data_IF_536512758846
#
_entry.id   IF_536512758846
#
_cell.length_a   1.000
_cell.length_b   1.000
_cell.length_c   1.000
_cell.angle_alpha   90.00
_cell.angle_beta   90.00
_cell.angle_gamma   90.00
#
_symmetry.space_group_name_H-M   'P 1'
#
loop_
_entity.id
_entity.type
_entity.pdbx_description
1 polymer ?
#
# COMPACT_ATOMS: atom_id res chain seq x y z
N UNK A 1 -44.07 -76.29 5.54
CA UNK A 1 -43.22 -75.87 4.87
C UNK A 1 -43.27 -74.98 3.62
N UNK A 2 -42.86 -73.72 4.35
CA UNK A 2 -43.33 -72.46 3.77
C UNK A 2 -41.85 -71.73 3.10
N UNK A 3 -42.07 -71.84 1.64
CA UNK A 3 -40.88 -71.02 1.20
C UNK A 3 -41.17 -69.22 1.05
N UNK A 4 -40.05 -69.21 1.90
CA UNK A 4 -39.65 -68.00 2.29
C UNK A 4 -39.27 -67.26 0.60
N UNK A 5 -40.29 -66.29 0.49
CA UNK A 5 -39.89 -65.26 -1.05
C UNK A 5 -39.38 -64.09 0.06
N UNK A 6 -38.38 -63.73 -0.85
CA UNK A 6 -37.75 -62.39 -0.73
C UNK A 6 -37.68 -62.00 -1.95
N UNK A 7 -38.76 -60.83 -1.75
CA UNK A 7 -39.47 -60.03 -2.43
C UNK A 7 -38.15 -58.82 -2.65
N UNK A 8 -37.36 -59.33 -4.08
CA UNK A 8 -36.44 -58.44 -4.40
C UNK A 8 -37.02 -57.26 -5.16
N UNK A 9 -36.66 -56.32 -4.57
CA UNK A 9 -37.40 -54.92 -5.18
C UNK A 9 -36.18 -54.48 -6.53
N UNK A 10 -36.21 -54.44 -7.64
CA UNK A 10 -35.44 -54.11 -8.74
C UNK A 10 -35.58 -52.72 -9.03
N UNK A 11 -35.75 -51.77 -8.58
CA UNK A 11 -36.17 -50.17 -9.29
C UNK A 11 -35.38 -48.96 -8.46
N UNK A 12 -34.18 -49.00 -8.68
CA UNK A 12 -33.61 -47.95 -9.06
C UNK A 12 -31.95 -47.64 -8.48
N UNK A 13 -31.35 -47.46 -10.07
CA UNK A 13 -29.48 -47.22 -10.60
C UNK A 13 -29.60 -45.71 -10.02
N UNK A 14 -28.62 -45.51 -8.75
CA UNK A 14 -28.28 -44.16 -8.62
C UNK A 14 -28.88 -43.19 -7.32
N UNK A 15 -29.24 -44.08 -6.42
CA UNK A 15 -29.50 -43.05 -5.20
C UNK A 15 -28.94 -44.11 -4.23
N UNK A 16 -27.31 -43.45 -3.99
CA UNK A 16 -26.91 -43.88 -2.10
C UNK A 16 -26.90 -43.04 -1.55
N UNK A 17 -28.22 -43.51 -0.49
CA UNK A 17 -28.96 -42.97 0.63
C UNK A 17 -27.56 -42.99 1.37
N UNK A 18 -26.87 -41.73 1.75
CA UNK A 18 -26.08 -41.78 3.08
C UNK A 18 -26.80 -41.82 4.18
N UNK A 19 -26.24 -42.59 5.32
CA UNK A 19 -26.72 -42.10 6.88
C UNK A 19 -26.71 -41.09 7.46
N UNK A 20 -27.18 -40.47 8.26
CA UNK A 20 -27.18 -39.32 9.10
C UNK A 20 -25.59 -39.13 9.46
N UNK A 21 -25.31 -39.92 9.65
CA UNK A 21 -23.24 -39.32 10.13
C UNK A 21 -22.62 -39.50 9.29
N UNK A 22 -22.98 -40.37 8.20
CA UNK A 22 -21.96 -39.91 6.69
C UNK A 22 -22.55 -38.39 6.40
N UNK A 23 -23.87 -38.09 6.30
CA UNK A 23 -24.41 -36.91 6.20
C UNK A 23 -23.57 -35.33 7.12
N UNK A 24 -23.49 -35.66 8.06
CA UNK A 24 -22.87 -34.80 9.04
C UNK A 24 -21.40 -34.92 8.80
N UNK A 25 -20.40 -35.65 8.58
CA UNK A 25 -18.80 -35.62 8.50
C UNK A 25 -18.98 -35.04 6.57
N UNK A 26 -19.83 -35.47 5.90
CA UNK A 26 -19.92 -34.51 4.49
C UNK A 26 -19.74 -33.17 4.47
N UNK A 27 -21.17 -33.17 5.68
CA UNK A 27 -20.85 -31.44 5.49
C UNK A 27 -20.17 -30.65 6.52
N UNK A 28 -19.34 -31.63 7.31
CA UNK A 28 -18.32 -30.66 8.33
C UNK A 28 -17.14 -30.70 7.22
N UNK A 29 -16.40 -31.67 6.44
CA UNK A 29 -15.84 -31.72 5.32
C UNK A 29 -16.32 -30.44 4.35
N UNK A 30 -17.15 -30.34 3.82
CA UNK A 30 -17.41 -29.45 3.20
C UNK A 30 -17.06 -28.26 3.50
N UNK A 31 -17.29 -27.80 4.91
CA UNK A 31 -17.63 -26.57 5.78
C UNK A 31 -16.02 -26.21 6.05
N UNK A 32 -15.46 -27.24 6.12
CA UNK A 32 -13.98 -26.76 6.33
C UNK A 32 -13.31 -26.85 5.32
N UNK A 33 -13.50 -27.49 4.35
CA UNK A 33 -13.42 -26.89 2.88
C UNK A 33 -13.48 -25.84 2.07
N UNK A 34 -14.47 -25.16 2.82
CA UNK A 34 -14.89 -23.53 2.34
C UNK A 34 -14.09 -22.94 3.14
N UNK A 35 -13.92 -23.34 4.33
CA UNK A 35 -13.53 -22.13 5.35
C UNK A 35 -11.60 -22.40 4.79
N UNK A 36 -11.30 -23.14 4.08
CA UNK A 36 -9.89 -23.12 3.74
C UNK A 36 -9.92 -22.49 2.37
N UNK A 37 -10.66 -22.26 1.47
CA UNK A 37 -10.66 -21.40 0.44
C UNK A 37 -10.72 -19.64 0.49
N UNK A 38 -11.65 -19.71 1.67
CA UNK A 38 -12.26 -18.06 2.12
C UNK A 38 -11.04 -17.69 2.61
N UNK A 39 -10.03 -18.74 3.73
CA UNK A 39 -9.03 -17.78 4.13
C UNK A 39 -8.47 -17.65 2.30
N UNK A 40 -8.07 -18.42 2.21
CA UNK A 40 -6.92 -18.04 1.09
C UNK A 40 -7.32 -17.24 -0.08
N UNK A 41 -8.04 -17.00 -0.41
CA UNK A 41 -8.62 -15.61 -0.96
C UNK A 41 -8.93 -14.64 -0.41
N UNK A 42 -9.30 -14.80 1.01
CA UNK A 42 -9.04 -13.17 1.78
C UNK A 42 -7.53 -13.20 1.77
N UNK A 43 -6.60 -14.13 2.08
CA UNK A 43 -5.12 -13.71 1.64
C UNK A 43 -4.47 -12.79 0.31
N UNK A 44 -4.78 -13.34 -0.66
CA UNK A 44 -4.49 -13.35 -2.05
C UNK A 44 -5.32 -11.74 -1.95
N UNK A 45 -6.45 -11.92 -1.62
CA UNK A 45 -7.19 -10.07 -2.10
C UNK A 45 -6.24 -9.22 -1.26
N UNK A 46 -5.92 -9.88 0.42
CA UNK A 46 -5.31 -8.96 1.06
C UNK A 46 -3.51 -8.04 0.57
N UNK A 47 -3.04 -9.42 0.33
CA UNK A 47 -2.13 -9.12 -0.42
C UNK A 47 -1.88 -8.20 -1.79
N UNK A 48 -3.22 -7.96 -2.73
CA UNK A 48 -3.42 -7.72 -4.00
C UNK A 48 -3.60 -5.90 -3.60
N UNK A 49 -4.78 -5.81 -2.57
CA UNK A 49 -4.98 -4.71 -2.10
C UNK A 49 -4.22 -3.87 -1.05
N UNK A 50 -3.92 -4.63 -0.19
CA UNK A 50 -2.89 -3.55 0.73
C UNK A 50 -1.84 -4.31 0.82
N UNK A 51 -0.71 -4.57 -0.42
CA UNK A 51 0.27 -4.76 -0.47
C UNK A 51 1.36 -4.00 0.90
N UNK A 52 1.61 -4.47 2.34
CA UNK A 52 2.30 -4.44 3.26
C UNK A 52 3.70 -4.13 2.80
N UNK A 53 4.31 -2.70 2.60
CA UNK A 53 5.48 -2.49 2.35
C UNK A 53 6.56 -3.31 3.44
N UNK A 54 7.24 -3.62 3.00
CA UNK A 54 8.35 -4.25 4.04
C UNK A 54 9.37 -3.16 4.55
N UNK A 55 8.83 -3.31 6.03
CA UNK A 55 9.41 -2.24 6.90
C UNK A 55 10.99 -2.23 6.64
N UNK A 56 11.45 -0.79 6.14
CA UNK A 56 12.42 -0.32 5.84
C UNK A 56 13.22 -0.20 7.36
N UNK A 57 14.37 -1.20 6.64
CA UNK A 57 15.57 -0.57 7.72
C UNK A 57 16.56 0.17 7.37
N UNK A 58 17.21 1.49 7.93
CA UNK A 58 17.64 2.03 7.74
C UNK A 58 19.04 1.38 8.37
N UNK A 59 19.90 0.96 7.28
CA UNK A 59 21.25 1.05 7.59
C UNK A 59 22.26 1.64 8.75
N UNK A 60 22.69 0.72 9.72
CA UNK A 60 23.12 1.80 11.03
C UNK A 60 24.16 2.62 10.35
N UNK A 61 24.93 2.74 9.16
CA UNK A 61 25.95 3.64 8.51
C UNK A 61 24.98 4.85 7.82
N UNK A 62 23.78 4.82 7.29
CA UNK A 62 23.30 6.20 7.32
C UNK A 62 22.37 6.27 7.98
N UNK A 63 21.98 5.80 9.43
CA UNK A 63 21.81 6.61 10.80
C UNK A 63 23.06 7.55 11.45
N UNK A 64 24.22 6.88 11.42
CA UNK A 64 25.56 7.30 11.66
C UNK A 64 25.71 8.60 11.14
N UNK A 65 25.76 8.61 9.75
CA UNK A 65 25.74 9.96 8.80
C UNK A 65 24.95 11.06 9.08
N UNK A 66 23.66 10.45 9.59
CA UNK A 66 22.54 11.67 9.65
C UNK A 66 22.65 11.88 11.08
N UNK A 67 23.07 11.00 12.32
CA UNK A 67 23.67 11.96 13.17
C UNK A 67 24.52 12.90 13.35
N UNK A 68 25.59 12.10 12.68
CA UNK A 68 26.99 12.95 12.78
C UNK A 68 25.96 14.73 12.03
N UNK A 69 25.95 14.87 10.74
CA UNK A 69 25.21 15.81 10.40
C UNK A 69 25.05 16.03 10.91
N UNK A 70 23.65 16.06 11.92
CA UNK A 70 22.85 16.70 12.99
C UNK A 70 23.55 17.07 13.91
N UNK A 71 24.44 16.49 14.69
CA UNK A 71 24.77 17.02 15.84
C UNK A 71 26.02 17.96 15.39
N UNK A 72 27.38 17.31 14.34
CA UNK A 72 28.28 18.11 13.92
C UNK A 72 27.96 19.64 13.50
N UNK A 73 27.09 19.75 12.33
CA UNK A 73 26.78 20.79 12.05
C UNK A 73 25.71 21.76 13.27
N UNK A 74 25.17 21.14 13.92
CA UNK A 74 24.72 21.66 15.39
C UNK A 74 25.80 22.47 16.46
N UNK A 75 26.42 21.45 16.92
CA UNK A 75 27.66 21.72 17.60
C UNK A 75 28.44 23.03 17.06
N UNK A 76 29.18 22.46 15.61
CA UNK A 76 29.63 24.26 14.67
C UNK A 76 29.14 25.32 14.74
N UNK A 77 27.78 25.08 14.67
CA UNK A 77 27.21 26.62 14.88
C UNK A 77 27.03 27.02 16.05
N UNK A 78 27.03 26.64 17.16
CA UNK A 78 27.15 26.55 18.58
C UNK A 78 28.45 26.89 18.89
N UNK A 79 29.95 26.10 18.61
CA UNK A 79 31.06 26.38 18.01
C UNK A 79 31.06 28.37 18.14
N UNK A 80 30.93 28.10 16.62
CA UNK A 80 30.60 29.71 16.15
C UNK A 80 30.24 30.87 16.54
N UNK A 81 28.73 30.70 16.97
CA UNK A 81 28.10 31.68 18.00
C UNK A 81 29.17 32.13 19.46
N UNK A 82 29.37 30.76 20.15
CA UNK A 82 30.22 30.86 20.95
C UNK A 82 31.47 31.81 20.74
N UNK A 83 32.39 31.79 19.85
CA UNK A 83 33.31 32.51 19.19
C UNK A 83 32.80 33.65 18.81
N UNK A 84 32.08 34.21 18.01
CA UNK A 84 31.41 35.72 17.83
C UNK A 84 30.91 36.55 19.26
N UNK A 85 30.53 35.47 20.13
CA UNK A 85 30.24 36.28 21.48
C UNK A 85 31.56 36.45 22.19
N UNK A 86 32.46 36.13 22.22
CA UNK A 86 33.42 36.02 22.56
C UNK A 86 34.34 36.79 22.19
N UNK A 87 34.39 36.64 21.43
CA UNK A 87 35.07 38.11 20.18
C UNK A 87 34.13 39.50 20.56
N UNK A 88 33.20 39.34 20.63
CA UNK A 88 32.40 40.55 20.71
C UNK A 88 33.02 41.20 21.94
N UNK A 89 33.12 40.45 22.97
CA UNK A 89 32.59 40.57 24.88
C UNK A 89 34.25 40.95 24.82
N UNK A 90 35.46 40.38 24.26
CA UNK A 90 36.76 41.28 24.13
C UNK A 90 36.91 42.19 23.49
N UNK A 91 35.99 42.24 22.16
CA UNK A 91 35.85 43.66 21.61
C UNK A 91 35.57 44.71 22.46
N UNK A 92 34.57 44.52 23.13
CA UNK A 92 33.81 45.48 23.95
C UNK A 92 34.73 46.31 25.45
N UNK A 93 35.18 44.85 26.15
CA UNK A 93 36.19 44.93 27.27
C UNK A 93 37.54 45.35 26.66
N UNK A 94 38.11 45.78 25.46
CA UNK A 94 39.48 46.02 25.22
C UNK A 94 39.44 47.63 24.60
N UNK A 95 37.49 48.05 24.64
CA UNK A 95 37.32 49.34 24.51
C UNK A 95 37.34 49.89 22.86
N UNK A 96 37.48 48.73 21.79
CA UNK A 96 37.85 49.09 20.51
C UNK A 96 36.32 48.53 20.29
N UNK A 97 35.12 49.20 19.98
CA UNK A 97 33.82 48.98 19.86
C UNK A 97 33.91 48.92 18.04
N UNK A 98 34.11 47.90 17.49
CA UNK A 98 33.53 47.75 16.17
C UNK A 98 32.28 48.58 15.92
N UNK A 99 31.99 49.59 15.18
CA UNK A 99 31.18 50.47 15.26
C UNK A 99 30.14 49.63 14.20
N UNK A 100 30.91 48.55 13.18
CA UNK A 100 29.69 47.89 12.51
C UNK A 100 28.70 46.82 13.05
N UNK A 101 29.98 45.84 14.49
CA UNK A 101 29.09 45.02 14.61
C UNK A 101 28.34 45.44 15.81
N UNK A 102 28.14 46.62 16.50
CA UNK A 102 27.58 46.93 17.42
C UNK A 102 25.79 47.89 17.22
N UNK A 103 26.53 48.25 15.68
CA UNK A 103 25.11 48.71 14.98
C UNK A 103 24.50 47.39 14.03
N UNK A 104 25.01 46.75 13.94
CA UNK A 104 24.07 45.07 13.26
C UNK A 104 23.26 44.64 14.27
N UNK A 105 23.88 44.67 15.96
CA UNK A 105 22.86 43.90 17.11
C UNK A 105 22.10 44.75 17.34
N UNK A 106 21.92 46.07 17.28
CA UNK A 106 20.48 46.96 17.35
C UNK A 106 19.75 46.97 16.09
N UNK A 107 19.88 46.96 14.89
CA UNK A 107 19.26 47.56 14.00
C UNK A 107 17.87 46.11 14.18
N UNK A 108 17.05 47.17 14.87
CA UNK A 108 15.50 46.82 14.65
C UNK A 108 15.87 47.33 12.65
N UNK A 109 15.05 46.20 12.30
CA UNK A 109 14.89 46.23 10.95
C UNK A 109 14.16 47.46 10.83
N UNK A 110 14.18 48.51 9.79
CA UNK A 110 12.96 49.52 9.41
C UNK A 110 12.15 48.96 8.94
N UNK A 111 10.93 49.89 9.58
CA UNK A 111 9.26 48.98 9.08
C UNK A 111 9.45 48.42 7.52
N UNK A 112 9.67 49.38 6.28
CA UNK A 112 9.82 49.06 5.29
C UNK A 112 10.25 47.75 4.79
N UNK A 113 11.53 47.75 5.24
CA UNK A 113 12.48 46.13 5.49
C UNK A 113 11.40 44.92 6.09
N UNK A 114 10.27 45.32 7.22
CA UNK A 114 10.04 43.92 7.90
C UNK A 114 9.03 43.82 6.73
N UNK A 115 8.01 45.05 6.24
CA UNK A 115 7.15 44.61 5.04
C UNK A 115 7.68 44.02 4.02
N UNK A 116 8.58 44.40 3.27
CA UNK A 116 9.54 44.01 2.52
C UNK A 116 9.40 42.32 2.61
N UNK A 117 10.02 41.96 3.84
CA UNK A 117 10.05 40.68 4.21
C UNK A 117 8.88 39.58 4.07
N UNK A 118 7.79 40.58 5.01
CA UNK A 118 6.58 39.61 5.13
C UNK A 118 5.71 39.58 3.61
N UNK A 119 6.02 40.77 2.57
CA UNK A 119 5.51 40.90 1.07
C UNK A 119 6.14 39.48 0.12
N UNK A 120 7.23 39.70 0.20
CA UNK A 120 8.43 38.23 -0.09
C UNK A 120 7.71 36.98 0.30
N UNK A 121 7.75 36.78 1.70
CA UNK A 121 7.24 35.67 2.54
C UNK A 121 5.82 35.20 1.81
N UNK A 122 5.01 36.73 1.78
CA UNK A 122 3.69 35.96 1.51
C UNK A 122 3.26 34.99 -0.10
N UNK A 123 4.14 35.98 -0.97
CA UNK A 123 4.66 35.67 -2.54
C UNK A 123 4.89 34.45 -2.36
N UNK A 124 5.95 33.88 -1.95
CA UNK A 124 6.80 32.66 -1.87
C UNK A 124 5.77 31.63 -1.56
N UNK A 125 4.81 32.01 -0.68
CA UNK A 125 3.75 30.94 0.14
C UNK A 125 2.29 30.60 -1.21
N UNK A 126 2.34 31.34 -1.73
CA UNK A 126 1.44 31.51 -2.88
C UNK A 126 1.84 31.02 -3.88
N UNK A 127 3.16 31.01 -3.82
CA UNK A 127 4.08 30.36 -5.64
C UNK A 127 3.91 28.59 -5.20
N UNK A 128 4.32 28.31 -3.94
CA UNK A 128 4.87 27.53 -3.65
C UNK A 128 3.18 26.33 -3.68
N UNK A 129 2.12 27.25 -2.90
CA UNK A 129 0.69 26.75 -3.31
C UNK A 129 -0.17 26.46 -4.49
N UNK A 130 0.32 27.62 -4.99
CA UNK A 130 0.07 27.42 -6.60
C UNK A 130 1.03 25.99 -7.29
N UNK A 131 2.27 26.06 -7.08
CA UNK A 131 2.82 24.93 -7.84
C UNK A 131 2.31 23.82 -6.98
N UNK A 132 2.04 23.11 -5.84
CA UNK A 132 1.26 22.20 -5.19
C UNK A 132 0.07 21.68 -5.88
N UNK A 133 -0.53 22.80 -6.61
CA UNK A 133 -1.77 22.22 -6.65
C UNK A 133 -1.99 22.11 -8.07
N UNK A 134 -0.97 22.27 -8.89
CA UNK A 134 -0.97 22.15 -10.19
C UNK A 134 -0.31 20.64 -10.18
N UNK A 135 0.95 20.74 -9.47
CA UNK A 135 1.19 18.78 -9.41
C UNK A 135 0.20 18.12 -8.92
N UNK A 136 -0.56 18.81 -7.89
CA UNK A 136 -1.92 17.27 -7.95
C UNK A 136 -2.87 17.34 -8.94
N UNK A 137 -3.03 18.24 -9.22
CA UNK A 137 -3.92 18.10 -10.53
C UNK A 137 -3.57 17.48 -11.56
N UNK A 138 -1.96 17.58 -12.40
CA UNK A 138 -1.70 16.84 -12.93
C UNK A 138 -1.62 15.29 -12.26
N UNK A 139 -1.63 15.02 -10.96
CA UNK A 139 -1.53 13.14 -10.70
C UNK A 139 -3.16 12.97 -9.96
N UNK A 140 -3.92 13.83 -10.11
CA UNK A 140 -5.07 12.93 -9.18
C UNK A 140 -6.07 14.08 -10.44
N UNK A 141 -5.91 14.98 -11.03
CA UNK A 141 -6.82 15.66 -12.14
C UNK A 141 -7.64 13.83 -13.16
N UNK A 142 -8.61 13.39 -13.13
CA UNK A 142 -9.26 12.27 -14.10
C UNK A 142 -8.85 12.63 -15.25
N UNK A 143 -7.96 12.15 -16.18
CA UNK A 143 -8.09 12.16 -17.65
C UNK A 143 -8.76 11.60 -18.52
N UNK A 144 -10.02 11.64 -18.68
CA UNK A 144 -10.51 10.59 -19.45
C UNK A 144 -9.84 10.03 -20.60
N UNK A 145 -8.78 11.02 -21.55
CA UNK A 145 -8.16 10.78 -22.61
C UNK A 145 -6.88 9.62 -22.26
N UNK A 146 -6.52 9.79 -21.22
CA UNK A 146 -5.46 8.68 -20.52
C UNK A 146 -5.46 7.48 -20.18
N UNK A 147 -7.16 7.20 -19.89
CA UNK A 147 -7.63 5.91 -19.97
C UNK A 147 -8.21 5.56 -21.41
N UNK A 148 -7.52 4.58 -22.05
CA UNK A 148 -7.35 3.78 -23.20
C UNK A 148 -8.00 2.44 -22.56
N UNK A 149 -9.61 2.24 -22.30
CA UNK A 149 -10.39 1.23 -22.19
C UNK A 149 -10.14 0.69 -23.40
N UNK A 150 -9.11 -0.14 -23.83
CA UNK A 150 -9.31 -1.61 -24.58
C UNK A 150 -10.91 -2.02 -24.51
N UNK A 151 -11.73 -1.49 -24.61
CA UNK A 151 -12.87 -2.44 -24.91
C UNK A 151 -12.61 -3.76 -26.15
N UNK A 152 -12.28 -4.45 -25.66
CA UNK A 152 -12.30 -5.63 -26.21
C UNK A 152 -13.11 -5.73 -27.03
N UNK A 153 -13.01 -5.97 -28.81
CA UNK A 153 -13.83 -5.97 -30.66
C UNK A 153 -14.49 -7.08 -29.60
N UNK A 154 -15.98 -6.43 -30.33
CA UNK A 154 -17.27 -7.55 -29.99
C UNK A 154 -16.88 -9.05 -30.51
N UNK A 155 -15.82 -9.06 -32.07
CA UNK A 155 -15.22 -10.65 -32.22
C UNK A 155 -14.72 -11.44 -31.25
N UNK A 156 -13.56 -10.87 -30.44
CA UNK A 156 -13.11 -11.04 -29.28
C UNK A 156 -13.42 -11.47 -27.81
N UNK A 157 -14.43 -10.64 -27.60
CA UNK A 157 -15.72 -11.17 -27.01
C UNK A 157 -16.61 -12.26 -27.18
N UNK A 158 -16.90 -12.43 -28.17
CA UNK A 158 -17.57 -13.98 -28.74
C UNK A 158 -17.10 -14.80 -29.06
N UNK A 159 -15.87 -14.50 -29.22
CA UNK A 159 -14.64 -16.03 -29.24
C UNK A 159 -14.84 -16.09 -27.50
N UNK A 160 -14.16 -15.67 -26.92
CA UNK A 160 -14.26 -15.95 -25.43
C UNK A 160 -14.74 -16.77 -25.11
N UNK A 161 -16.22 -15.94 -25.26
CA UNK A 161 -17.81 -16.38 -24.26
C UNK A 161 -17.88 -18.17 -25.03
N UNK A 162 -17.30 -17.96 -26.84
CA UNK A 162 -17.52 -19.15 -27.06
C UNK A 162 -16.51 -20.66 -26.99
N UNK A 163 -15.15 -20.16 -26.32
CA UNK A 163 -14.44 -20.92 -25.76
C UNK A 163 -14.60 -21.35 -23.92
N UNK A 164 -15.74 -20.87 -23.64
CA UNK A 164 -15.83 -20.73 -21.93
C UNK A 164 -17.05 -21.60 -21.88
N UNK A 165 -18.19 -21.49 -23.36
CA UNK A 165 -19.25 -22.25 -23.25
C UNK A 165 -18.94 -23.34 -23.63
N UNK A 166 -17.59 -24.19 -24.06
CA UNK A 166 -17.56 -25.45 -24.66
C UNK A 166 -17.49 -26.21 -23.16
N UNK A 167 -17.50 -27.29 -22.73
CA UNK A 167 -16.94 -28.27 -21.76
C UNK A 167 -15.66 -28.60 -22.02
N UNK A 168 -14.51 -28.46 -21.10
CA UNK A 168 -13.18 -28.58 -21.46
C UNK A 168 -13.15 -30.32 -21.38
N UNK A 169 -13.97 -31.06 -21.35
CA UNK A 169 -13.76 -32.13 -21.44
C UNK A 169 -15.49 -32.93 -21.63
N UNK A 170 -15.42 -33.69 -22.91
CA UNK A 170 -16.75 -34.78 -22.74
C UNK A 170 -16.12 -35.78 -22.61
N UNK A 171 -15.95 -36.62 -22.64
CA UNK A 171 -15.05 -37.85 -22.23
C UNK A 171 -14.73 -37.98 -20.61
N UNK A 172 -14.84 -39.09 -19.82
CA UNK A 172 -14.59 -39.20 -18.70
C UNK A 172 -14.18 -40.66 -18.25
N UNK A 173 -12.65 -40.64 -18.34
CA UNK A 173 -12.62 -42.58 -17.91
C UNK A 173 -13.55 -43.13 -16.57
N UNK A 174 -13.47 -44.18 -16.80
CA UNK A 174 -13.98 -44.80 -15.52
C UNK A 174 -13.06 -44.53 -14.34
N UNK A 175 -11.97 -44.57 -14.20
CA UNK A 175 -10.94 -44.28 -13.22
C UNK A 175 -11.04 -42.65 -12.88
N UNK A 176 -11.20 -41.61 -13.78
CA UNK A 176 -11.31 -40.28 -13.23
C UNK A 176 -12.77 -39.88 -12.73
N UNK A 177 -13.93 -40.60 -12.75
CA UNK A 177 -15.05 -40.45 -12.41
C UNK A 177 -14.65 -42.00 -11.12
N UNK A 178 -14.23 -42.63 -11.03
CA UNK A 178 -14.03 -43.47 -9.42
C UNK A 178 -13.40 -42.47 -8.61
N UNK A 179 -12.06 -41.38 -9.23
CA UNK A 179 -11.74 -40.58 -8.58
C UNK A 179 -12.59 -39.29 -8.12
N UNK A 180 -13.22 -38.77 -9.17
CA UNK A 180 -14.25 -37.89 -8.33
C UNK A 180 -15.25 -38.25 -7.34
N UNK A 181 -15.54 -39.67 -7.39
CA UNK A 181 -16.46 -40.14 -6.49
C UNK A 181 -16.28 -40.94 -5.41
N UNK A 182 -14.74 -40.98 -5.19
CA UNK A 182 -13.90 -41.43 -4.64
C UNK A 182 -13.91 -43.38 -3.95
N UNK A 183 -14.45 -43.97 -5.38
CA UNK A 183 -14.30 -45.43 -5.72
C UNK A 183 -12.96 -45.70 -5.53
#
# INVERSE_FOLDING_TARGET
MAHNVEEYDPVALGRVHLTAEQEEHLVDRLYTQSLSRKEANMAELDARYYPVAAPQTISPETLQKSVQRQVDAEMERRQQRRREMDAMAAAEATGYPSTAAAAAAKKTLAQDQADASVQRMYDETLARKKAKMAESERLYAFHPESVKTAKMSKEALSESVARMSKPKKTEFSIEEVNKIYGL
#
